data_IF_008875604409
#
_entry.id   IF_008875604409
#
_cell.length_a   1.000
_cell.length_b   1.000
_cell.length_c   1.000
_cell.angle_alpha   90.00
_cell.angle_beta   90.00
_cell.angle_gamma   90.00
#
_symmetry.space_group_name_H-M   'P 1'
#
loop_
_entity.id
_entity.type
_entity.pdbx_description
1 polymer ?
#
# COMPACT_ATOMS: atom_id res chain seq x y z
N UNK A 1 -40.02 -13.39 29.76
CA UNK A 1 -39.11 -14.21 29.05
C UNK A 1 -38.66 -13.47 28.10
N UNK A 2 -39.55 -13.02 27.44
CA UNK A 2 -38.99 -12.51 25.70
C UNK A 2 -37.86 -11.37 25.59
N UNK A 3 -37.51 -10.50 26.45
CA UNK A 3 -36.72 -9.48 26.74
C UNK A 3 -35.33 -9.83 26.77
N UNK A 4 -35.16 -11.49 27.38
CA UNK A 4 -33.94 -12.19 28.33
C UNK A 4 -33.06 -12.73 26.96
N UNK A 5 -34.12 -12.82 25.58
CA UNK A 5 -33.31 -14.09 24.37
C UNK A 5 -32.57 -12.60 23.62
N UNK A 6 -33.31 -11.31 23.53
CA UNK A 6 -32.07 -10.59 22.48
C UNK A 6 -30.93 -9.96 23.63
N UNK A 7 -30.60 -10.01 24.95
CA UNK A 7 -29.48 -9.64 25.23
C UNK A 7 -28.24 -10.64 25.69
N UNK A 8 -28.50 -12.01 25.10
CA UNK A 8 -27.82 -12.84 24.81
C UNK A 8 -27.18 -13.09 23.25
N UNK A 9 -27.80 -12.12 22.14
CA UNK A 9 -27.22 -12.42 20.94
C UNK A 9 -26.36 -11.20 20.35
N UNK A 10 -26.22 -10.09 21.58
CA UNK A 10 -25.16 -9.13 21.79
C UNK A 10 -23.76 -9.17 21.84
N UNK A 11 -23.50 -10.35 22.20
CA UNK A 11 -22.03 -10.37 22.44
C UNK A 11 -21.32 -11.65 21.86
N UNK A 12 -22.04 -11.69 20.77
CA UNK A 12 -21.18 -12.85 19.85
C UNK A 12 -20.08 -12.33 18.78
N UNK A 13 -19.84 -11.08 18.91
CA UNK A 13 -19.08 -9.71 17.54
C UNK A 13 -17.78 -9.80 18.25
N UNK A 14 -17.29 -9.99 19.41
CA UNK A 14 -15.95 -9.42 19.65
C UNK A 14 -14.36 -10.64 19.90
N UNK A 15 -14.87 -11.62 19.01
CA UNK A 15 -13.75 -12.68 18.41
C UNK A 15 -12.88 -12.09 17.59
N UNK A 16 -13.13 -11.36 16.66
CA UNK A 16 -11.80 -10.91 15.72
C UNK A 16 -11.00 -10.73 16.44
N UNK A 17 -10.08 -11.69 17.25
CA UNK A 17 -8.63 -11.72 18.10
C UNK A 17 -7.61 -11.31 16.25
N UNK A 18 -7.50 -10.14 16.50
CA UNK A 18 -6.45 -9.94 15.24
C UNK A 18 -5.14 -10.44 15.73
N UNK A 19 -5.08 -11.61 14.30
CA UNK A 19 -3.27 -12.36 14.77
C UNK A 19 -2.42 -11.07 14.30
N UNK A 20 -2.39 -9.91 14.55
CA UNK A 20 -1.50 -9.32 14.58
C UNK A 20 -0.93 -8.49 15.77
N UNK A 21 0.11 -8.58 16.25
CA UNK A 21 0.57 -8.17 17.78
C UNK A 21 -0.03 -6.18 17.37
N UNK A 22 0.67 -6.21 18.64
CA UNK A 22 0.22 -4.12 19.03
C UNK A 22 1.63 -3.57 18.73
N UNK A 23 1.38 -2.68 18.51
CA UNK A 23 2.96 -2.23 17.70
C UNK A 23 3.26 -2.84 16.09
N UNK A 24 2.48 -3.41 15.56
CA UNK A 24 2.44 -3.60 13.93
C UNK A 24 1.36 -2.83 13.21
N UNK A 25 1.97 -2.33 11.90
CA UNK A 25 0.47 -1.86 11.34
C UNK A 25 -0.01 -2.78 10.51
N UNK A 26 -1.56 -2.79 10.79
CA UNK A 26 -2.60 -3.15 9.95
C UNK A 26 -2.91 -3.50 8.62
N UNK A 27 -3.14 -4.45 8.26
CA UNK A 27 -3.04 -4.77 6.54
C UNK A 27 -3.81 -3.31 5.79
N UNK A 28 -4.67 -2.86 6.57
CA UNK A 28 -5.23 -1.38 6.08
C UNK A 28 -4.29 -0.33 6.01
N UNK A 29 -3.41 -0.58 6.92
CA UNK A 29 -2.41 0.82 7.24
C UNK A 29 -1.30 0.78 6.00
N UNK A 30 -0.76 -0.73 6.41
CA UNK A 30 0.24 -0.95 5.88
C UNK A 30 0.56 -1.05 3.97
N UNK A 31 -0.78 -1.58 3.64
CA UNK A 31 -1.07 -1.04 2.03
C UNK A 31 -0.70 -0.27 1.23
N UNK A 32 -1.68 0.91 1.68
CA UNK A 32 -1.24 1.77 0.65
C UNK A 32 0.33 2.25 0.92
N UNK A 33 0.71 2.09 1.73
CA UNK A 33 2.36 2.67 1.69
C UNK A 33 3.16 1.77 0.59
N UNK A 34 2.52 0.51 0.84
CA UNK A 34 3.52 -0.45 0.03
C UNK A 34 3.44 -0.42 -1.08
N UNK A 35 2.12 -0.06 -2.19
CA UNK A 35 2.08 0.57 -3.26
C UNK A 35 2.62 1.76 -3.32
N UNK A 36 2.72 2.59 -2.79
CA UNK A 36 3.18 3.69 -3.24
C UNK A 36 4.13 3.44 -3.35
N UNK A 37 5.11 2.78 -2.32
CA UNK A 37 6.75 2.44 -1.95
C UNK A 37 7.64 1.52 -3.78
N UNK A 38 6.51 0.73 -3.65
CA UNK A 38 6.29 0.20 -4.80
C UNK A 38 6.57 1.15 -6.14
N UNK A 39 5.59 1.84 -6.24
CA UNK A 39 5.45 2.78 -7.28
C UNK A 39 6.47 3.67 -7.43
N UNK A 40 7.05 4.45 -6.59
CA UNK A 40 8.29 4.95 -6.38
C UNK A 40 9.35 4.46 -6.70
N UNK A 41 9.51 3.06 -6.62
CA UNK A 41 10.53 2.73 -6.78
C UNK A 41 10.62 2.08 -8.68
N UNK A 42 9.65 1.42 -8.66
CA UNK A 42 9.26 1.60 -10.25
C UNK A 42 9.93 2.61 -11.10
N UNK A 43 9.43 3.98 -10.48
CA UNK A 43 9.25 5.25 -11.43
C UNK A 43 11.42 5.70 -11.20
N UNK A 44 11.77 5.27 -9.89
CA UNK A 44 13.06 5.65 -9.91
C UNK A 44 13.94 4.63 -10.62
N UNK A 45 13.70 3.53 -11.05
CA UNK A 45 14.58 2.40 -11.87
C UNK A 45 14.78 3.18 -13.37
N UNK A 46 13.61 3.41 -13.78
CA UNK A 46 12.91 3.70 -15.02
C UNK A 46 14.25 5.51 -15.31
N UNK A 47 13.57 6.21 -14.30
CA UNK A 47 14.20 7.14 -15.09
C UNK A 47 16.01 7.26 -14.43
N UNK A 48 16.53 6.57 -13.74
CA UNK A 48 18.21 7.18 -12.95
C UNK A 48 18.79 6.20 -13.41
N UNK A 49 18.47 5.48 -14.76
CA UNK A 49 19.87 4.42 -15.30
C UNK A 49 21.22 5.23 -15.16
N UNK A 50 21.24 6.18 -14.81
CA UNK A 50 22.54 7.19 -14.81
C UNK A 50 22.80 7.59 -13.41
N UNK A 51 24.12 6.89 -12.96
CA UNK A 51 24.95 8.03 -12.36
C UNK A 51 24.72 9.49 -11.30
N UNK A 52 23.45 9.12 -10.34
CA UNK A 52 23.64 9.77 -9.15
C UNK A 52 23.18 9.74 -7.75
N UNK A 53 23.96 9.85 -6.65
CA UNK A 53 23.46 9.61 -5.04
C UNK A 53 22.64 9.26 -4.94
N UNK A 54 22.65 7.26 -5.26
CA UNK A 54 21.41 6.63 -5.59
C UNK A 54 20.73 6.55 -3.84
N UNK A 55 21.64 6.84 -3.20
CA UNK A 55 21.01 6.16 -1.83
C UNK A 55 20.36 7.53 -1.00
N UNK A 56 20.66 7.95 -1.25
CA UNK A 56 20.03 9.52 -0.29
C UNK A 56 19.09 9.62 -0.75
N UNK A 57 18.68 10.24 -1.69
CA UNK A 57 17.59 10.42 -2.65
C UNK A 57 16.58 8.70 -2.36
N UNK A 58 16.95 7.61 -2.24
CA UNK A 58 15.62 6.38 -1.97
C UNK A 58 15.12 7.16 -0.61
N UNK A 59 16.31 7.41 0.61
CA UNK A 59 16.00 7.29 1.97
C UNK A 59 14.78 8.58 2.25
N UNK A 60 15.70 9.47 1.24
CA UNK A 60 14.27 10.63 1.29
C UNK A 60 13.10 9.94 0.78
N UNK A 61 13.17 9.67 -0.16
CA UNK A 61 11.90 9.34 -0.50
C UNK A 61 10.97 8.33 0.15
N UNK A 62 11.72 7.39 0.63
CA UNK A 62 10.95 6.31 1.61
C UNK A 62 10.52 6.88 2.98
N UNK A 63 11.50 7.75 3.52
CA UNK A 63 10.92 8.65 4.80
C UNK A 63 9.65 9.94 4.33
N UNK A 64 9.89 9.93 3.26
CA UNK A 64 8.39 11.00 2.21
C UNK A 64 7.06 10.22 2.39
N UNK A 65 7.32 9.03 1.84
CA UNK A 65 6.04 7.99 1.71
C UNK A 65 5.56 8.20 3.52
N UNK A 66 6.59 7.45 4.05
CA UNK A 66 6.12 7.06 5.31
C UNK A 66 5.70 8.09 6.52
N UNK A 67 5.70 9.32 5.96
CA UNK A 67 5.34 10.87 6.29
C UNK A 67 3.94 11.09 5.70
N UNK A 68 3.92 10.72 4.69
CA UNK A 68 2.63 11.03 3.99
C UNK A 68 1.34 9.98 4.31
N UNK A 69 2.08 9.33 4.99
CA UNK A 69 0.76 7.46 5.50
C UNK A 69 0.56 7.91 7.02
N UNK A 70 1.52 8.73 7.92
CA UNK A 70 1.58 8.95 8.95
C UNK A 70 2.36 8.28 9.81
N UNK A 71 2.91 7.41 9.05
CA UNK A 71 3.92 6.04 9.46
C UNK A 71 4.88 6.22 10.49
N UNK A 72 5.28 5.61 11.47
CA UNK A 72 6.52 5.73 11.98
C UNK A 72 7.27 4.48 11.35
N UNK A 73 9.21 4.92 11.15
CA UNK A 73 9.71 4.39 10.74
C UNK A 73 9.67 3.00 11.37
N UNK A 74 10.31 3.25 12.43
CA UNK A 74 10.69 2.08 13.03
C UNK A 74 9.80 0.81 12.91
N UNK A 75 8.53 1.36 13.42
CA UNK A 75 7.34 0.03 13.19
C UNK A 75 6.85 0.01 12.24
N UNK A 76 7.31 0.66 11.30
CA UNK A 76 6.64 0.25 9.87
C UNK A 76 8.36 -0.94 9.18
N UNK A 77 9.22 -0.72 10.04
CA UNK A 77 10.35 -1.45 9.59
C UNK A 77 10.23 -2.93 10.36
N UNK A 78 9.59 -2.62 11.51
CA UNK A 78 9.35 -3.87 12.95
C UNK A 78 8.30 -4.37 12.05
N UNK A 79 7.31 -3.74 11.35
CA UNK A 79 5.60 -4.78 10.55
C UNK A 79 6.42 -5.43 9.17
N UNK A 80 7.47 -4.33 8.83
CA UNK A 80 7.49 -5.50 7.70
C UNK A 80 8.41 -7.14 7.90
N UNK A 81 9.27 -6.72 8.51
CA UNK A 81 9.75 -7.50 9.58
C UNK A 81 9.02 -9.12 9.86
N UNK A 82 7.66 -8.71 10.73
CA UNK A 82 7.12 -9.45 11.41
C UNK A 82 6.33 -10.21 10.11
N UNK A 83 5.56 -9.23 8.89
CA UNK A 83 5.01 -10.31 7.79
C UNK A 83 6.14 -10.71 6.88
N UNK A 84 6.95 -10.54 7.15
CA UNK A 84 8.58 -11.54 6.40
C UNK A 84 8.35 -12.64 7.36
N UNK A 85 7.85 -12.85 8.09
CA UNK A 85 7.88 -14.52 9.31
C UNK A 85 6.93 -14.94 8.80
N UNK A 86 6.02 -14.55 8.49
CA UNK A 86 4.58 -14.60 8.99
C UNK A 86 3.40 -14.42 7.27
N UNK A 87 4.20 -15.40 6.24
CA UNK A 87 3.54 -15.68 4.83
C UNK A 87 2.50 -15.63 4.63
N UNK A 88 1.59 -16.07 5.71
CA UNK A 88 0.31 -16.54 5.42
C UNK A 88 -0.64 -15.56 5.90
N UNK A 89 -0.13 -14.44 6.48
CA UNK A 89 -0.82 -13.00 6.39
C UNK A 89 -0.18 -11.91 5.86
N UNK A 90 0.92 -12.42 5.32
CA UNK A 90 1.15 -11.09 4.25
C UNK A 90 0.77 -11.41 2.88
N UNK A 91 0.92 -12.94 2.10
CA UNK A 91 0.37 -13.01 1.43
C UNK A 91 -1.25 -12.31 0.66
N UNK A 92 -2.29 -11.98 1.48
CA UNK A 92 -3.42 -11.20 0.71
C UNK A 92 -3.08 -10.00 0.99
N UNK A 93 -2.04 -9.51 1.81
CA UNK A 93 -1.76 -8.19 1.72
C UNK A 93 -1.07 -7.66 0.39
N UNK A 94 -0.20 -8.67 -0.01
CA UNK A 94 0.83 -8.37 -1.28
C UNK A 94 0.10 -8.46 -2.59
N UNK A 95 -0.86 -9.46 -2.12
CA UNK A 95 -2.38 -9.98 -3.67
C UNK A 95 -2.84 -8.36 -3.84
N UNK A 96 -3.11 -7.66 -2.48
CA UNK A 96 -3.49 -6.54 -2.72
C UNK A 96 -2.91 -5.71 -3.44
N UNK A 97 -1.71 -5.40 -2.76
CA UNK A 97 -0.75 -4.45 -3.40
C UNK A 97 -0.84 -4.69 -5.14
N UNK A 98 -0.44 -6.04 -5.19
CA UNK A 98 -0.66 -6.13 -6.56
C UNK A 98 -1.43 -5.26 -7.91
N UNK A 99 -2.68 -6.02 -6.90
CA UNK A 99 -3.89 -5.52 -7.90
C UNK A 99 -4.06 -4.27 -7.77
N UNK A 100 -3.49 -3.64 -6.58
CA UNK A 100 -3.63 -2.08 -6.76
C UNK A 100 -2.40 -1.83 -7.86
N UNK A 101 -1.59 -1.88 -8.06
CA UNK A 101 -0.60 -1.55 -8.77
C UNK A 101 -0.85 -1.65 -10.25
N UNK A 102 -1.65 -3.07 -10.45
CA UNK A 102 -2.52 -3.25 -11.86
C UNK A 102 -3.12 -2.79 -12.30
N UNK A 103 -4.32 -2.11 -11.49
CA UNK A 103 -5.48 -1.13 -11.89
C UNK A 103 -4.91 0.10 -12.13
N UNK A 104 -3.56 1.11 -11.60
CA UNK A 104 -2.88 1.87 -11.77
C UNK A 104 -2.41 2.36 -13.25
N UNK A 105 -1.80 0.63 -13.28
CA UNK A 105 -1.16 0.77 -14.99
C UNK A 105 -2.54 0.67 -15.91
N UNK A 106 -3.86 -0.31 -15.74
CA UNK A 106 -4.01 -0.20 -16.77
C UNK A 106 -4.99 1.00 -16.79
N UNK A 107 -5.36 1.77 -15.57
CA UNK A 107 -6.08 3.34 -15.82
C UNK A 107 -5.14 3.87 -16.91
N UNK A 108 -3.49 4.06 -16.67
CA UNK A 108 -2.56 4.94 -17.26
C UNK A 108 -2.60 4.79 -18.85
N UNK A 109 -2.76 3.16 -19.17
CA UNK A 109 -2.48 3.16 -20.51
C UNK A 109 -3.91 3.49 -21.04
N UNK A 110 -4.65 3.16 -20.59
CA UNK A 110 -6.31 3.75 -20.94
C UNK A 110 -6.49 4.94 -21.38
N UNK A 111 -5.67 5.83 -20.36
CA UNK A 111 -5.39 8.01 -20.65
C UNK A 111 -4.62 7.45 -21.68
N UNK A 112 -3.88 7.05 -21.86
CA UNK A 112 -2.44 7.29 -23.00
C UNK A 112 -3.43 6.47 -24.59
N UNK A 113 -4.01 5.55 -24.25
CA UNK A 113 -4.56 5.21 -25.42
C UNK A 113 -5.97 6.62 -25.94
N UNK A 114 -6.93 7.21 -25.39
CA UNK A 114 -7.12 8.34 -25.61
C UNK A 114 -6.69 9.19 -25.97
N UNK A 115 -5.65 9.64 -25.21
CA UNK A 115 -4.91 10.98 -25.33
C UNK A 115 -4.05 10.98 -26.78
N UNK A 116 -3.51 9.82 -27.52
CA UNK A 116 -3.12 9.24 -28.28
C UNK A 116 -4.02 9.47 -29.90
N UNK A 117 -5.68 9.46 -29.52
CA UNK A 117 -6.68 9.39 -30.95
C UNK A 117 -7.12 11.06 -30.79
N UNK A 118 -6.42 11.74 -29.94
CA UNK A 118 -7.19 13.16 -29.62
C UNK A 118 -6.45 13.81 -30.90
N UNK A 119 -6.72 14.64 -32.04
CA UNK A 119 -6.12 14.94 -33.09
C UNK A 119 -5.04 16.31 -32.50
N UNK A 120 -3.73 16.47 -33.00
CA UNK A 120 -2.84 17.55 -32.44
C UNK A 120 -4.00 18.71 -32.23
N UNK A 121 -3.45 19.93 -30.85
CA UNK A 121 -4.08 21.05 -30.64
C UNK A 121 -3.09 21.98 -31.80
N UNK A 122 -3.78 22.54 -32.52
CA UNK A 122 -3.00 23.34 -33.53
C UNK A 122 -3.47 24.80 -33.07
N UNK A 123 -2.18 25.40 -32.60
CA UNK A 123 -1.81 26.68 -31.74
C UNK A 123 -2.72 27.49 -32.65
N UNK A 124 -3.48 28.48 -32.76
CA UNK A 124 -3.67 29.65 -33.08
C UNK A 124 -2.86 30.86 -33.22
#
# INVERSE_FOLDING_TARGET
MRNFLFMGMAILIMACSSKIPKGIYSEKEITPALVELHLAESIFTMRYTMQVTRANYLEDLYLSILKRHNMEQKKFEESILFYGKHPEIYKPIYDEVLNRLNEMQAFSQAKDSVNNRLPPVQPQ
#
